data_IF_361094078052
#
_entry.id   IF_361094078052
#
_cell.length_a   1.000
_cell.length_b   1.000
_cell.length_c   1.000
_cell.angle_alpha   90.00
_cell.angle_beta   90.00
_cell.angle_gamma   90.00
#
_symmetry.space_group_name_H-M   'P 1'
#
loop_
_entity.id
_entity.type
_entity.pdbx_description
1 polymer ?
#
# COMPACT_ATOMS: atom_id res chain seq x y z
N UNK A 1 -10.39 -7.72 -40.18
CA UNK A 1 -10.57 -7.23 -38.33
C UNK A 1 -10.26 -7.63 -37.67
N UNK A 2 -8.99 -7.73 -37.15
CA UNK A 2 -8.83 -8.92 -36.33
C UNK A 2 -9.39 -9.00 -34.77
N UNK A 3 -9.54 -9.68 -34.37
CA UNK A 3 -10.26 -8.92 -32.89
C UNK A 3 -9.60 -8.70 -32.01
N UNK A 4 -9.34 -7.90 -31.34
CA UNK A 4 -8.98 -6.58 -30.01
C UNK A 4 -8.64 -7.87 -28.91
N UNK A 5 -9.35 -8.65 -28.48
CA UNK A 5 -9.57 -9.62 -27.48
C UNK A 5 -8.82 -10.61 -26.87
N UNK A 6 -7.53 -10.67 -27.39
CA UNK A 6 -5.76 -11.16 -26.91
C UNK A 6 -4.97 -10.40 -26.72
N UNK A 7 -4.74 -9.33 -25.89
CA UNK A 7 -3.34 -8.45 -24.96
C UNK A 7 -2.73 -10.15 -24.56
N UNK A 8 -1.89 -10.86 -24.67
CA UNK A 8 -1.08 -11.63 -24.51
C UNK A 8 -1.14 -11.07 -22.46
N UNK A 9 -1.53 -11.28 -21.24
CA UNK A 9 -0.78 -10.73 -19.55
C UNK A 9 -1.74 -9.67 -19.53
N UNK A 10 -3.36 -9.42 -19.88
CA UNK A 10 -4.25 -8.92 -19.81
C UNK A 10 -4.90 -9.77 -18.38
N UNK A 11 -4.96 -9.39 -17.41
CA UNK A 11 -6.04 -10.23 -16.40
C UNK A 11 -7.56 -9.31 -16.34
N UNK A 12 -8.38 -10.46 -16.03
CA UNK A 12 -10.14 -10.21 -16.15
C UNK A 12 -10.14 -9.78 -14.35
N UNK A 13 -10.53 -8.84 -14.40
CA UNK A 13 -11.02 -8.54 -13.10
C UNK A 13 -12.41 -9.31 -12.49
N UNK A 14 -12.33 -9.72 -11.39
CA UNK A 14 -13.62 -10.43 -11.01
C UNK A 14 -13.96 -9.58 -9.37
N UNK A 15 -14.15 -8.60 -9.38
CA UNK A 15 -14.35 -7.81 -7.94
C UNK A 15 -14.96 -6.29 -8.76
N UNK A 16 -16.34 -6.13 -8.54
CA UNK A 16 -17.32 -5.10 -9.03
C UNK A 16 -17.12 -3.85 -8.24
N UNK A 17 -16.72 -4.31 -6.84
CA UNK A 17 -17.24 -2.92 -5.90
C UNK A 17 -16.12 -1.95 -6.63
N UNK A 18 -16.89 -0.81 -5.90
CA UNK A 18 -15.79 0.80 -6.39
C UNK A 18 -16.48 1.35 -5.55
N UNK A 19 -15.18 2.18 -4.63
CA UNK A 19 -15.47 3.57 -3.35
C UNK A 19 -14.95 4.63 -4.05
N UNK A 20 -15.85 5.55 -4.01
CA UNK A 20 -15.43 6.75 -4.35
C UNK A 20 -14.81 7.76 -3.40
N UNK A 21 -15.00 7.63 -2.12
CA UNK A 21 -14.55 8.37 -1.04
C UNK A 21 -13.49 7.32 -0.45
N UNK A 22 -12.39 8.00 0.61
CA UNK A 22 -11.37 7.26 1.34
C UNK A 22 -12.76 7.06 2.94
N UNK A 23 -13.22 7.96 2.74
CA UNK A 23 -14.30 8.18 4.50
C UNK A 23 -15.14 6.47 3.95
N UNK A 24 -15.32 6.85 2.83
CA UNK A 24 -16.16 5.30 2.71
C UNK A 24 -15.65 3.98 3.27
N UNK A 25 -14.27 3.65 3.10
CA UNK A 25 -13.36 2.65 2.88
C UNK A 25 -13.60 2.05 4.52
N UNK A 26 -14.15 2.77 5.18
CA UNK A 26 -13.65 1.92 6.58
C UNK A 26 -12.56 2.06 7.34
N UNK A 27 -11.88 3.19 7.22
CA UNK A 27 -10.31 3.56 7.43
C UNK A 27 -10.09 3.83 8.59
N UNK A 28 -9.07 3.45 9.81
CA UNK A 28 -8.65 3.94 10.83
C UNK A 28 -8.70 5.21 10.58
N UNK A 29 -9.36 6.39 11.76
CA UNK A 29 -9.18 7.99 11.43
C UNK A 29 -7.77 8.61 11.59
N UNK A 30 -6.66 8.02 12.06
CA UNK A 30 -5.28 8.41 12.19
C UNK A 30 -4.68 8.17 10.61
N UNK A 31 -5.44 6.83 10.11
CA UNK A 31 -4.90 6.54 8.89
C UNK A 31 -5.37 7.51 7.76
N UNK A 32 -6.74 7.84 8.03
CA UNK A 32 -7.72 8.90 7.14
C UNK A 32 -6.84 10.31 7.21
N UNK A 33 -6.58 10.54 8.43
CA UNK A 33 -5.75 11.59 8.25
C UNK A 33 -4.49 12.01 7.72
N UNK A 34 -3.37 10.36 7.89
CA UNK A 34 -2.16 11.07 7.02
C UNK A 34 -2.83 11.08 5.29
N UNK A 35 -3.66 10.02 4.68
CA UNK A 35 -4.13 10.45 3.45
C UNK A 35 -4.42 12.29 2.99
N UNK A 36 -4.81 12.02 4.16
CA UNK A 36 -5.44 13.76 3.76
C UNK A 36 -4.13 14.72 3.76
N UNK A 37 -3.71 15.03 4.68
CA UNK A 37 -2.09 15.39 4.67
C UNK A 37 -1.26 14.80 4.05
N UNK A 38 -1.09 13.39 3.62
CA UNK A 38 -0.21 13.74 2.06
C UNK A 38 -0.91 14.55 0.74
N UNK A 39 -2.04 14.43 0.74
CA UNK A 39 -2.43 15.68 -0.20
C UNK A 39 -3.51 14.69 -1.59
N UNK A 40 -4.03 13.62 -1.00
CA UNK A 40 -5.12 12.57 -1.40
C UNK A 40 -6.17 13.71 -1.25
N UNK A 41 -6.93 13.70 -2.33
CA UNK A 41 -8.47 14.54 -1.92
C UNK A 41 -9.32 13.09 -2.43
N UNK A 42 -9.29 12.45 -3.82
CA UNK A 42 -9.94 11.24 -3.91
C UNK A 42 -9.17 10.21 -4.43
N UNK A 43 -9.67 9.14 -3.86
CA UNK A 43 -9.16 7.89 -4.82
C UNK A 43 -9.24 8.17 -6.41
N UNK A 44 -8.00 7.83 -6.31
CA UNK A 44 -7.95 7.13 -8.07
C UNK A 44 -8.32 5.78 -8.12
N UNK A 45 -8.49 5.49 -9.69
CA UNK A 45 -9.32 4.32 -10.15
C UNK A 45 -8.70 3.28 -9.53
N UNK A 46 -7.35 2.79 -9.01
CA UNK A 46 -7.10 1.58 -8.69
C UNK A 46 -7.07 1.76 -6.95
N UNK A 47 -6.90 2.46 -6.32
CA UNK A 47 -7.38 2.86 -5.07
C UNK A 47 -8.99 2.55 -4.88
N UNK A 48 -9.93 3.40 -5.81
CA UNK A 48 -11.32 2.87 -5.45
C UNK A 48 -11.43 1.07 -5.33
N UNK A 49 -10.70 0.67 -6.30
CA UNK A 49 -11.10 -0.49 -6.58
C UNK A 49 -10.25 -1.64 -5.62
N UNK A 50 -9.07 -1.42 -5.24
CA UNK A 50 -8.28 -1.94 -4.69
C UNK A 50 -8.25 -1.72 -3.00
N UNK A 51 -8.09 -1.01 -2.26
CA UNK A 51 -8.49 -0.52 -1.14
C UNK A 51 -8.82 -1.36 -0.15
N UNK A 52 -10.58 -1.74 -0.52
CA UNK A 52 -11.21 -2.20 0.15
C UNK A 52 -10.95 -4.10 0.27
N UNK A 53 -11.10 -4.51 -0.86
CA UNK A 53 -10.39 -6.11 -0.67
C UNK A 53 -8.79 -6.20 -0.14
N UNK A 54 -8.08 -5.24 -0.50
CA UNK A 54 -7.00 -5.12 0.21
C UNK A 54 -6.93 -5.16 1.79
N UNK A 55 -7.24 -4.70 2.17
CA UNK A 55 -8.02 -4.67 3.86
C UNK A 55 -8.74 -5.63 4.13
N UNK A 56 -9.30 -6.80 3.38
CA UNK A 56 -9.94 -7.53 3.37
C UNK A 56 -9.34 -9.13 3.91
N UNK A 57 -9.61 -10.33 4.07
CA UNK A 57 -9.13 -11.61 3.86
C UNK A 57 -8.81 -12.02 3.10
N UNK A 58 -8.78 -11.46 1.63
CA UNK A 58 -8.38 -11.93 0.29
C UNK A 58 -7.09 -11.48 -0.25
N UNK A 59 -6.57 -12.13 -1.11
CA UNK A 59 -5.64 -12.53 -1.96
C UNK A 59 -6.32 -11.51 -3.07
N UNK A 60 -5.36 -10.45 -3.42
CA UNK A 60 -5.66 -9.53 -4.41
C UNK A 60 -4.70 -9.47 -5.61
N UNK A 61 -4.97 -9.65 -6.76
CA UNK A 61 -4.07 -9.53 -7.83
C UNK A 61 -4.61 -7.96 -9.06
N UNK A 62 -3.40 -6.96 -8.70
CA UNK A 62 -3.86 -5.63 -9.08
C UNK A 62 -3.18 -5.39 -10.20
N UNK A 63 -3.69 -5.39 -11.50
CA UNK A 63 -2.54 -4.79 -12.61
C UNK A 63 -2.70 -3.46 -13.10
N UNK A 64 -1.95 -2.21 -13.12
CA UNK A 64 -1.83 -1.11 -13.46
C UNK A 64 -0.64 -0.18 -14.06
N UNK A 65 -0.69 0.30 -14.50
CA UNK A 65 0.20 1.55 -15.22
C UNK A 65 0.80 1.81 -14.55
N UNK A 66 2.04 2.39 -14.33
CA UNK A 66 3.22 3.03 -13.46
C UNK A 66 1.90 5.01 -13.25
N UNK A 67 2.23 5.28 -11.76
CA UNK A 67 1.74 6.53 -11.88
C UNK A 67 0.35 6.61 -11.40
N UNK A 68 -0.68 5.32 -11.37
CA UNK A 68 -1.83 5.50 -10.74
C UNK A 68 -2.27 5.14 -9.69
N UNK A 69 -1.12 5.11 -8.65
CA UNK A 69 -1.40 4.85 -6.99
C UNK A 69 -1.08 3.69 -6.44
N UNK A 70 -0.93 3.16 -6.94
CA UNK A 70 -0.68 1.36 -6.31
C UNK A 70 0.28 1.36 -5.54
N UNK A 71 1.27 2.27 -5.40
CA UNK A 71 2.23 2.52 -3.72
C UNK A 71 1.21 2.61 -2.89
N UNK A 72 0.45 3.92 -3.01
CA UNK A 72 -0.49 4.35 -1.67
C UNK A 72 -1.80 3.57 -1.48
N UNK A 73 -1.90 2.32 -2.63
CA UNK A 73 -2.78 1.56 -2.57
C UNK A 73 -2.46 0.54 -1.56
N UNK A 74 -1.57 -0.22 -1.77
CA UNK A 74 -0.94 -1.34 -0.98
C UNK A 74 -0.49 -0.60 0.51
N UNK A 75 0.13 1.11 0.32
CA UNK A 75 0.30 1.33 1.77
C UNK A 75 -0.52 1.45 2.57
N UNK A 76 -1.94 1.94 2.35
CA UNK A 76 -2.62 2.40 2.76
C UNK A 76 -3.71 1.34 3.48
N UNK A 77 -3.29 0.26 2.62
CA UNK A 77 -4.44 -1.42 2.98
C UNK A 77 -3.75 -1.97 3.75
N UNK A 78 -1.86 -1.88 3.60
CA UNK A 78 -1.52 -2.56 5.13
C UNK A 78 -1.00 -1.92 6.26
N UNK A 79 -1.49 -0.35 6.20
CA UNK A 79 -1.28 0.19 7.65
C UNK A 79 -2.35 0.15 8.20
N UNK A 80 -3.88 0.05 7.45
CA UNK A 80 -5.01 -0.41 8.18
C UNK A 80 -5.00 -1.77 8.75
N UNK A 81 -4.51 -2.69 8.19
CA UNK A 81 -3.92 -4.12 9.03
C UNK A 81 -3.38 -4.37 9.84
N UNK A 82 -2.51 -3.12 10.29
CA UNK A 82 -1.59 -3.34 11.30
C UNK A 82 -2.05 -2.99 12.78
N UNK A 83 -1.57 -3.82 13.94
CA UNK A 83 -2.12 -3.70 15.00
C UNK A 83 -1.01 -2.89 15.75
N UNK A 84 -1.44 -1.56 15.72
CA UNK A 84 -0.37 -0.42 16.79
C UNK A 84 0.22 -1.12 17.84
N UNK A 85 -0.42 -2.11 19.18
CA UNK A 85 -0.31 -2.60 19.97
C UNK A 85 0.83 -3.52 20.20
N UNK A 86 1.31 -4.33 19.37
CA UNK A 86 2.06 -5.04 18.89
C UNK A 86 3.77 -4.88 18.09
N UNK A 87 4.62 -4.71 19.01
CA UNK A 87 5.24 -3.81 18.20
C UNK A 87 6.34 -5.07 17.64
N UNK A 88 5.82 -5.77 16.86
CA UNK A 88 6.46 -7.04 15.74
C UNK A 88 6.42 -6.69 14.33
N UNK A 89 7.50 -7.25 13.84
CA UNK A 89 6.89 -7.35 12.18
C UNK A 89 5.77 -7.92 11.94
N UNK A 90 4.98 -7.03 11.06
CA UNK A 90 3.61 -7.49 10.82
C UNK A 90 3.09 -7.64 9.34
N UNK A 91 3.99 -7.23 8.12
CA UNK A 91 4.03 -6.49 6.67
C UNK A 91 5.25 -6.77 6.37
N UNK A 92 5.34 -7.30 5.04
CA UNK A 92 6.45 -7.31 4.56
C UNK A 92 6.03 -6.60 2.91
N UNK A 93 6.72 -5.95 2.46
CA UNK A 93 6.62 -5.30 1.03
C UNK A 93 8.07 -5.60 0.39
N UNK A 94 7.90 -6.02 -0.99
CA UNK A 94 8.88 -6.41 -1.42
C UNK A 94 9.46 -5.95 -3.11
N UNK A 95 9.94 -5.07 -3.12
CA UNK A 95 10.53 -4.33 -4.43
C UNK A 95 11.60 -4.57 -4.98
N UNK A 96 11.93 -4.28 -6.44
CA UNK A 96 12.62 -5.14 -7.21
C UNK A 96 14.17 -3.93 -7.14
N UNK A 97 14.20 -3.02 -6.46
CA UNK A 97 15.35 -2.49 -6.44
C UNK A 97 15.40 -1.39 -4.81
N UNK A 98 16.52 -0.90 -4.31
CA UNK A 98 16.60 -0.51 -3.70
C UNK A 98 15.98 1.14 -3.50
N UNK A 99 15.92 1.77 -4.45
CA UNK A 99 15.50 3.30 -4.97
C UNK A 99 14.25 3.03 -4.72
N UNK A 100 13.64 1.77 -5.00
CA UNK A 100 11.62 1.67 -4.99
C UNK A 100 11.57 1.29 -3.35
N UNK A 101 12.32 0.28 -3.23
CA UNK A 101 11.79 0.67 -1.68
C UNK A 101 11.89 1.70 -1.07
N UNK A 102 13.07 2.46 -0.93
CA UNK A 102 13.12 3.76 -0.45
C UNK A 102 11.87 4.71 -0.53
N UNK A 103 11.42 4.57 -1.98
CA UNK A 103 10.75 5.50 -2.59
C UNK A 103 8.80 5.07 -1.50
N UNK A 104 9.15 3.57 -1.58
CA UNK A 104 7.52 3.00 -0.33
C UNK A 104 7.95 3.34 0.76
N UNK A 105 8.64 3.10 1.57
CA UNK A 105 9.59 3.32 2.87
C UNK A 105 8.78 4.78 2.74
N UNK A 106 9.28 5.65 2.10
CA UNK A 106 8.66 7.34 2.42
C UNK A 106 7.39 7.40 2.07
N UNK A 107 6.81 6.75 1.32
CA UNK A 107 5.15 7.02 1.26
C UNK A 107 4.43 6.56 2.46
N UNK A 108 4.83 5.11 2.90
CA UNK A 108 4.34 4.43 4.41
C UNK A 108 4.47 5.59 5.01
N UNK A 109 5.61 6.02 5.71
CA UNK A 109 5.93 6.66 6.95
C UNK A 109 5.28 8.12 6.64
N UNK A 110 4.59 8.76 5.81
CA UNK A 110 4.04 9.65 5.32
C UNK A 110 2.50 9.60 5.54
N UNK A 111 2.13 8.55 5.01
CA UNK A 111 0.73 7.51 5.41
C UNK A 111 0.66 7.47 6.77
N UNK A 112 1.36 6.88 7.66
CA UNK A 112 1.39 6.60 8.66
C UNK A 112 1.53 7.57 9.75
N UNK A 113 2.07 8.74 9.84
CA UNK A 113 2.53 9.78 10.46
C UNK A 113 1.34 10.27 11.40
N UNK A 114 0.34 10.03 11.30
CA UNK A 114 -0.49 10.38 12.63
C UNK A 114 -0.77 8.87 13.32
N UNK A 115 -0.21 7.60 12.94
CA UNK A 115 -0.76 6.02 13.74
C UNK A 115 0.76 6.25 14.51
N UNK A 116 0.73 5.07 15.39
CA UNK A 116 1.97 4.04 15.95
C UNK A 116 2.87 3.08 15.30
N UNK A 117 3.09 3.58 13.85
CA UNK A 117 3.63 2.51 13.43
C UNK A 117 5.48 2.84 13.06
N UNK A 118 5.98 1.56 12.77
CA UNK A 118 7.37 1.59 12.55
C UNK A 118 7.67 1.45 11.04
N UNK A 119 8.12 2.08 10.16
CA UNK A 119 8.16 1.26 8.86
C UNK A 119 10.02 1.38 8.67
N UNK A 120 10.73 0.16 7.84
CA UNK A 120 12.09 0.27 7.68
C UNK A 120 11.97 -0.59 6.77
N UNK A 121 13.37 0.11 5.73
CA UNK A 121 13.63 -0.41 4.52
C UNK A 121 15.06 -1.11 4.55
N UNK A 122 14.62 -2.83 4.68
CA UNK A 122 15.95 -3.01 4.37
C UNK A 122 16.23 -3.57 3.13
N UNK A 123 17.30 -2.61 3.05
CA UNK A 123 18.41 -3.16 1.31
C UNK A 123 19.66 -3.16 1.63
N UNK A 124 20.34 -3.60 0.70
CA UNK A 124 22.03 -4.12 1.09
C UNK A 124 22.42 -2.85 0.69
N UNK A 125 23.87 -2.85 1.48
CA UNK A 125 24.66 -1.68 1.55
C UNK A 125 24.23 -0.64 3.03
N UNK A 126 23.56 -1.25 4.10
CA UNK A 126 23.17 -0.73 5.12
C UNK A 126 23.75 -1.51 6.07
N UNK A 127 24.44 -1.22 7.40
CA UNK A 127 24.76 -1.98 8.52
C UNK A 127 23.60 -2.92 9.19
N UNK A 128 24.28 -4.36 9.16
CA UNK A 128 23.25 -5.57 9.55
C UNK A 128 22.52 -5.23 11.00
N UNK A 129 23.30 -4.28 11.75
CA UNK A 129 23.09 -4.43 12.95
C UNK A 129 21.71 -3.20 12.92
N UNK A 130 22.25 -1.90 12.31
CA UNK A 130 21.24 -0.84 11.85
C UNK A 130 19.77 -1.92 11.65
N UNK A 131 19.45 -2.63 10.70
CA UNK A 131 18.36 -3.40 10.04
C UNK A 131 17.66 -4.34 11.67
N UNK A 132 19.05 -4.82 12.21
CA UNK A 132 18.17 -5.56 13.20
C UNK A 132 17.81 -5.03 14.77
N UNK A 133 17.97 -3.92 14.55
CA UNK A 133 17.70 -3.58 15.50
C UNK A 133 15.98 -2.40 15.41
N UNK A 134 16.11 -2.14 13.91
CA UNK A 134 14.88 -1.40 13.56
C UNK A 134 13.65 -2.76 13.19
N UNK A 135 14.37 -3.92 13.09
CA UNK A 135 13.16 -5.18 12.99
C UNK A 135 12.57 -5.29 14.52
N UNK A 136 13.11 -5.26 15.82
CA UNK A 136 12.74 -5.45 17.24
C UNK A 136 12.65 -4.51 17.88
N UNK A 137 12.22 -3.37 17.17
CA UNK A 137 11.57 -2.13 17.80
C UNK A 137 10.05 -1.83 17.39
#
# INVERSE_FOLDING_TARGET
MADITEIEGVIEGNYETVVESFDDMNLKDALLRGIYAFGFEKPSAIQQRAIVPCCGTSDVIAQAQSGTGKTATFSVSVLQRIDENKPTVQALVMAPTRELAQQIQIVMCALGDFMNVNVHACIGGTNVRDDQVSSQA
#
